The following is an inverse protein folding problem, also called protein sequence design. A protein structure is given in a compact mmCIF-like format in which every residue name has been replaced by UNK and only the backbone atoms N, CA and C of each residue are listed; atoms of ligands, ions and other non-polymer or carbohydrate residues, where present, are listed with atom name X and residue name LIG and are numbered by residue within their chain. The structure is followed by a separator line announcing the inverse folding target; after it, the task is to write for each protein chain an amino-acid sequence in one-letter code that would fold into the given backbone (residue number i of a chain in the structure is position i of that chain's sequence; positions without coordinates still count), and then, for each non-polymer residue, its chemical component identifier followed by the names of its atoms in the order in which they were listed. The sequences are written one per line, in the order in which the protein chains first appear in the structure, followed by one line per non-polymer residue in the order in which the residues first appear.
data_IF_882999235005
#
_entry.id   IF_882999235005
#
_cell.length_a   1.000
_cell.length_b   1.000
_cell.length_c   1.000
_cell.angle_alpha   90.00
_cell.angle_beta   90.00
_cell.angle_gamma   90.00
#
_symmetry.space_group_name_H-M   'P 1'
#
loop_
_entity.id
_entity.type
_entity.pdbx_description
1 polymer ?
#
# COMPACT_ATOMS: atom_id res chain seq x y z
N UNK A 1 -11.48 -16.26 -24.25
CA UNK A 1 -10.53 -15.68 -25.14
C UNK A 1 -9.90 -15.04 -24.04
N UNK A 2 -8.23 -14.70 -24.12
CA UNK A 2 -7.52 -14.43 -22.58
C UNK A 2 -8.26 -12.66 -22.76
N UNK A 3 -8.54 -12.25 -21.92
CA UNK A 3 -8.38 -10.63 -21.46
C UNK A 3 -7.54 -10.21 -21.77
N UNK A 4 -7.06 -9.03 -22.32
CA UNK A 4 -5.77 -8.16 -22.84
C UNK A 4 -6.27 -6.90 -22.28
N UNK A 5 -5.28 -6.22 -21.30
CA UNK A 5 -4.99 -5.20 -20.74
C UNK A 5 -3.85 -4.51 -21.45
N UNK A 6 -3.91 -2.81 -21.43
CA UNK A 6 -2.74 -2.55 -21.72
C UNK A 6 -1.50 -1.68 -20.65
N UNK A 7 -0.85 -2.00 -20.86
CA UNK A 7 0.37 -1.22 -19.96
C UNK A 7 0.22 0.07 -19.89
N UNK A 8 0.00 1.16 -18.57
CA UNK A 8 0.10 2.11 -18.84
C UNK A 8 0.93 3.01 -18.72
N UNK A 9 2.67 2.70 -19.17
CA UNK A 9 3.33 2.92 -19.02
C UNK A 9 3.95 3.23 -20.86
N UNK A 10 3.92 1.50 -20.91
CA UNK A 10 4.70 1.14 -22.19
C UNK A 10 3.89 0.92 -23.67
N UNK A 11 2.90 1.05 -23.03
CA UNK A 11 1.43 0.68 -23.98
C UNK A 11 1.46 -0.77 -24.90
N UNK A 12 1.96 -1.60 -24.13
CA UNK A 12 2.22 -2.75 -24.86
C UNK A 12 0.59 -3.59 -24.69
N UNK A 13 0.10 -4.14 -25.19
CA UNK A 13 -1.11 -4.86 -24.81
C UNK A 13 -0.97 -6.74 -24.14
N UNK A 14 -0.88 -6.59 -22.76
CA UNK A 14 -0.36 -8.08 -22.21
C UNK A 14 -1.61 -8.65 -21.70
N UNK A 15 -1.40 -10.02 -21.86
CA UNK A 15 -2.99 -10.81 -21.47
C UNK A 15 -2.74 -10.18 -19.71
N UNK A 16 -3.93 -10.52 -19.12
CA UNK A 16 -4.16 -9.57 -17.97
C UNK A 16 -2.90 -10.12 -16.73
N UNK A 17 -2.67 -11.53 -16.58
CA UNK A 17 -2.03 -12.38 -15.76
C UNK A 17 -0.69 -11.82 -15.76
N UNK A 18 -0.14 -11.18 -16.88
CA UNK A 18 1.31 -10.77 -16.40
C UNK A 18 1.50 -9.31 -16.06
N UNK A 19 0.34 -8.52 -16.08
CA UNK A 19 -0.43 -7.08 -15.54
C UNK A 19 -0.18 -6.83 -14.17
N UNK A 20 0.54 -6.02 -13.49
CA UNK A 20 0.63 -6.19 -12.21
C UNK A 20 0.17 -4.84 -11.35
N UNK A 21 -0.84 -4.94 -10.67
CA UNK A 21 -1.15 -3.07 -9.96
C UNK A 21 -0.40 -2.78 -9.47
N UNK A 22 0.05 -1.28 -9.22
CA UNK A 22 1.18 -0.39 -8.64
C UNK A 22 0.19 0.08 -7.36
N UNK A 23 1.11 -0.24 -6.23
CA UNK A 23 0.39 -0.07 -5.08
C UNK A 23 0.10 1.38 -4.52
N UNK A 24 0.64 2.74 -5.08
CA UNK A 24 0.38 4.31 -5.06
C UNK A 24 -0.34 4.44 -6.18
N UNK A 25 -0.38 4.10 -7.75
CA UNK A 25 -1.36 4.72 -8.28
C UNK A 25 -2.56 3.86 -8.72
N UNK A 26 -2.52 2.59 -8.81
CA UNK A 26 -3.46 1.54 -8.92
C UNK A 26 -3.89 0.94 -10.42
N UNK A 27 -2.70 1.60 -10.77
CA UNK A 27 -3.13 0.86 -12.66
C UNK A 27 -2.16 -0.08 -12.72
N UNK A 28 -2.29 -0.73 -14.00
CA UNK A 28 -2.02 -2.18 -14.57
C UNK A 28 -0.92 -1.70 -15.18
N UNK A 29 0.90 -2.55 -14.83
CA UNK A 29 1.91 -2.31 -15.57
C UNK A 29 2.25 -3.39 -15.77
N UNK A 30 3.36 -3.66 -16.46
CA UNK A 30 4.05 -5.33 -17.30
C UNK A 30 4.91 -4.97 -15.60
N UNK A 31 5.78 -5.99 -16.50
CA UNK A 31 6.92 -6.84 -14.51
C UNK A 31 7.71 -5.51 -14.91
N UNK A 32 8.52 -5.16 -16.37
CA UNK A 32 9.59 -4.55 -16.75
C UNK A 32 9.25 -3.17 -16.44
N UNK A 33 8.16 -2.08 -16.52
CA UNK A 33 7.74 -1.12 -16.22
C UNK A 33 7.46 -1.30 -14.51
N UNK A 34 7.67 -2.12 -13.85
CA UNK A 34 7.54 -2.39 -12.26
C UNK A 34 9.06 -2.31 -11.17
N UNK A 35 8.95 -1.95 -10.21
CA UNK A 35 9.98 -1.81 -9.56
C UNK A 35 9.81 -2.19 -8.39
N UNK A 36 10.36 -3.12 -7.25
CA UNK A 36 9.94 -3.35 -5.98
C UNK A 36 10.55 -2.29 -5.10
N UNK A 37 9.51 -2.51 -3.75
CA UNK A 37 9.98 -0.78 -3.13
C UNK A 37 11.18 -0.66 -2.96
N UNK A 38 12.32 0.78 -3.16
CA UNK A 38 13.02 0.58 -3.09
C UNK A 38 13.82 1.68 -1.68
N UNK A 39 12.37 1.60 -0.93
CA UNK A 39 12.83 2.76 0.10
C UNK A 39 12.31 1.59 1.73
N UNK A 40 12.06 0.63 1.22
CA UNK A 40 11.28 -0.39 2.34
C UNK A 40 12.21 -1.77 2.46
N UNK A 41 12.90 -1.94 1.13
CA UNK A 41 13.24 -3.23 0.37
C UNK A 41 12.38 -4.80 0.24
N UNK A 42 10.83 -4.18 0.54
CA UNK A 42 9.91 -5.17 0.56
C UNK A 42 9.55 -5.47 -1.19
N UNK A 43 10.11 -6.63 -1.56
CA UNK A 43 10.10 -7.38 -2.42
C UNK A 43 8.64 -7.51 -2.88
N UNK A 44 7.62 -7.72 -2.25
CA UNK A 44 6.12 -7.71 -2.19
C UNK A 44 5.22 -6.62 -2.62
N UNK A 45 5.76 -5.47 -2.33
CA UNK A 45 4.77 -4.27 -2.71
C UNK A 45 5.78 -3.56 -3.87
N UNK A 46 4.97 -3.88 -5.10
CA UNK A 46 5.39 -3.48 -6.64
C UNK A 46 4.81 -1.71 -6.70
N UNK A 47 5.67 -0.80 -7.21
CA UNK A 47 5.79 0.23 -7.84
C UNK A 47 5.80 0.86 -9.34
N UNK A 48 5.34 1.45 -9.99
CA UNK A 48 5.45 1.44 -11.35
C UNK A 48 6.77 2.85 -11.39
N UNK A 49 7.44 2.77 -12.68
CA UNK A 49 8.35 3.28 -12.18
C UNK A 49 8.72 4.90 -12.24
N UNK A 50 7.37 5.40 -12.70
CA UNK A 50 6.88 7.33 -12.50
C UNK A 50 7.03 6.87 -10.71
N UNK A 51 5.99 6.11 -10.41
CA UNK A 51 5.73 6.14 -8.95
C UNK A 51 7.29 5.85 -7.50
N UNK A 52 7.95 5.22 -8.28
CA UNK A 52 9.25 4.92 -7.95
C UNK A 52 10.18 6.13 -8.18
N UNK A 53 10.11 6.72 -9.12
CA UNK A 53 10.88 8.07 -9.09
C UNK A 53 10.61 9.04 -8.44
N UNK A 54 9.10 9.56 -8.05
CA UNK A 54 8.65 10.00 -7.15
C UNK A 54 8.74 9.85 -5.84
N UNK A 55 9.13 8.57 -5.64
CA UNK A 55 10.04 8.80 -4.23
C UNK A 55 10.87 8.99 -3.95
N UNK A 56 12.17 8.52 -5.01
CA UNK A 56 13.04 8.60 -4.71
C UNK A 56 13.84 9.84 -5.33
N UNK A 57 13.30 10.60 -5.90
CA UNK A 57 13.14 12.01 -5.86
C UNK A 57 11.67 13.22 -6.31
N UNK A 58 11.55 13.16 -5.17
CA UNK A 58 10.37 14.45 -4.95
C UNK A 58 10.68 15.08 -5.57
N UNK A 59 9.45 15.49 -6.83
CA UNK A 59 9.93 16.84 -7.70
C UNK A 59 9.28 17.99 -6.16
N UNK A 60 10.36 18.63 -5.65
CA UNK A 60 10.60 19.69 -4.87
C UNK A 60 9.56 20.79 -5.92
N UNK A 61 8.63 21.25 -5.01
CA UNK A 61 7.37 22.40 -5.62
C UNK A 61 8.21 23.44 -5.59
N UNK A 62 7.77 24.50 -5.08
CA UNK A 62 8.50 25.66 -4.90
C UNK A 62 9.75 25.83 -4.71
N UNK A 63 10.51 26.59 -4.72
CA UNK A 63 12.01 26.72 -4.65
C UNK A 63 11.90 26.83 -2.56
N UNK A 64 10.98 27.42 -2.04
CA UNK A 64 11.15 27.89 -0.44
C UNK A 64 10.04 26.63 0.08
N UNK A 65 9.72 25.45 -0.60
CA UNK A 65 8.93 24.25 0.14
C UNK A 65 9.73 24.05 1.07
N UNK A 66 10.93 23.82 1.33
CA UNK A 66 12.24 23.37 2.61
C UNK A 66 11.51 23.79 3.41
N UNK A 67 12.12 25.32 3.52
CA UNK A 67 11.64 26.74 4.48
C UNK A 67 10.15 26.28 4.75
N UNK A 68 8.79 26.06 3.84
CA UNK A 68 7.98 25.78 4.39
C UNK A 68 7.55 24.22 5.70
N UNK A 69 8.60 23.45 5.07
CA UNK A 69 8.35 22.09 5.89
C UNK A 69 9.28 22.38 7.28
N UNK A 70 10.33 23.08 7.33
CA UNK A 70 10.93 23.11 8.40
C UNK A 70 10.16 24.00 9.77
N UNK A 71 9.49 25.38 9.04
CA UNK A 71 8.80 25.55 10.30
C UNK A 71 7.51 24.95 10.30
N UNK A 72 7.15 24.20 9.81
CA UNK A 72 5.57 23.59 9.83
C UNK A 72 6.14 22.33 10.92
N UNK A 73 6.94 22.07 11.05
CA UNK A 73 7.85 20.92 11.73
C UNK A 73 8.22 21.63 13.10
N UNK A 74 8.57 22.84 13.31
CA UNK A 74 9.12 23.82 14.39
C UNK A 74 7.70 24.09 15.25
N UNK A 75 6.68 24.37 14.19
CA UNK A 75 5.40 25.05 14.58
C UNK A 75 4.68 23.61 15.69
N UNK A 76 5.54 22.56 16.07
CA UNK A 76 5.07 21.80 17.03
C UNK A 76 5.71 22.38 18.38
N UNK A 77 6.90 22.67 18.50
CA UNK A 77 7.60 22.91 19.71
C UNK A 77 7.90 24.56 19.87
N UNK A 78 7.75 25.33 18.99
CA UNK A 78 8.28 26.73 19.53
C UNK A 78 6.81 27.83 19.16
N UNK A 79 6.40 28.79 19.31
CA UNK A 79 5.40 29.78 18.81
C UNK A 79 6.47 31.28 18.10
N UNK A 80 7.65 31.14 18.23
CA UNK A 80 8.64 32.28 17.68
C UNK A 80 10.11 31.20 17.29
N UNK A 81 10.76 31.24 15.93
CA UNK A 81 11.76 30.84 15.56
C UNK A 81 12.64 32.30 15.33
N UNK A 82 14.16 32.13 15.74
CA UNK A 82 14.99 33.35 14.93
C UNK A 82 16.18 32.23 14.06
N UNK A 83 15.80 32.93 12.57
CA UNK A 83 16.52 32.43 11.70
C UNK A 83 17.52 33.00 11.06
N UNK A 84 19.15 32.89 10.73
CA UNK A 84 20.20 34.02 10.23
C UNK A 84 19.63 33.47 8.64
N UNK A 85 20.31 34.47 7.50
CA UNK A 85 20.10 34.34 6.40
C UNK A 85 21.13 33.36 5.71
N UNK A 86 22.35 33.15 6.15
CA UNK A 86 22.99 31.41 6.07
C UNK A 86 21.76 30.32 6.29
N UNK A 87 21.23 30.17 7.55
CA UNK A 87 20.59 29.16 7.92
C UNK A 87 19.54 29.00 6.85
N UNK A 88 18.58 30.26 6.69
CA UNK A 88 17.53 29.88 5.89
C UNK A 88 17.98 29.23 4.45
N UNK A 89 19.53 29.75 3.74
CA UNK A 89 20.10 29.52 2.65
C UNK A 89 20.36 27.85 2.45
N UNK A 90 20.75 27.93 3.63
CA UNK A 90 20.73 26.12 3.88
C UNK A 90 19.67 25.09 3.98
N UNK A 91 18.53 25.78 4.55
CA UNK A 91 17.25 25.12 4.87
C UNK A 91 16.76 25.23 3.36
N UNK A 92 16.96 26.18 2.12
CA UNK A 92 15.97 25.80 0.63
C UNK A 92 17.13 25.21 0.68
N UNK A 93 18.77 24.79 0.95
CA UNK A 93 19.86 23.94 -0.10
C UNK A 93 19.71 25.26 -1.67
N UNK A 94 19.49 26.33 -1.59
CA UNK A 94 19.92 27.29 -2.57
C UNK A 94 20.13 28.81 -1.94
N UNK A 95 20.75 30.00 -2.26
CA UNK A 95 20.78 31.56 -1.98
C UNK A 95 19.87 31.88 -2.11
N UNK A 96 19.43 32.54 -1.43
CA UNK A 96 18.39 34.02 -1.45
C UNK A 96 18.77 34.69 -2.60
N UNK A 97 17.58 35.32 -2.67
CA UNK A 97 18.02 36.99 -3.74
C UNK A 97 18.69 37.86 -3.42
N UNK A 98 19.62 38.10 -3.58
CA UNK A 98 20.06 39.89 -3.28
C UNK A 98 19.11 41.08 -2.86
N UNK A 99 17.67 40.65 -3.18
CA UNK A 99 16.71 41.45 -2.67
C UNK A 99 16.47 41.10 -0.72
N UNK A 100 16.69 40.04 -1.11
CA UNK A 100 16.57 39.62 0.61
C UNK A 100 17.24 40.17 1.48
N UNK A 101 18.50 40.61 1.32
CA UNK A 101 19.76 41.30 1.81
C UNK A 101 19.48 43.05 1.47
N UNK A 102 18.91 43.06 1.08
CA UNK A 102 18.75 44.97 0.30
C UNK A 102 17.46 45.40 1.55
N UNK A 103 16.29 44.90 0.81
CA UNK A 103 14.74 45.31 1.05
C UNK A 103 14.77 44.66 2.29
N UNK A 104 14.20 45.17 3.50
CA UNK A 104 12.95 44.29 4.48
C UNK A 104 11.74 44.27 3.78
N UNK A 105 11.31 45.04 3.05
CA UNK A 105 10.23 44.57 1.49
C UNK A 105 9.88 42.85 1.57
N UNK A 106 11.01 42.75 0.95
CA UNK A 106 11.07 41.43 0.18
C UNK A 106 10.41 40.57 1.41
N UNK A 107 10.51 40.70 2.91
CA UNK A 107 10.10 39.65 3.78
C UNK A 107 8.75 40.03 4.56
N UNK A 108 8.09 41.57 3.42
CA UNK A 108 6.78 41.35 3.74
C UNK A 108 6.15 40.37 3.70
N UNK A 109 5.04 39.70 4.86
CA UNK A 109 3.61 39.02 4.45
C UNK A 109 2.87 39.49 3.55
N UNK A 110 3.53 38.82 2.48
CA UNK A 110 2.13 38.70 1.13
C UNK A 110 1.65 37.53 0.23
N UNK A 111 0.47 37.10 0.21
CA UNK A 111 0.23 36.06 -0.87
C UNK A 111 1.13 35.92 -2.03
N UNK A 112 1.25 37.50 -2.87
CA UNK A 112 1.52 36.99 -4.11
C UNK A 112 2.85 36.92 -4.49
N UNK A 113 3.73 36.50 -3.65
CA UNK A 113 5.13 36.41 -3.88
C UNK A 113 5.24 34.70 -3.49
N UNK A 114 6.26 34.25 -3.81
CA UNK A 114 6.45 32.61 -3.66
C UNK A 114 6.79 32.32 -2.68
N UNK A 115 8.24 33.20 -2.30
CA UNK A 115 8.53 33.46 -0.69
C UNK A 115 7.77 33.84 0.23
N UNK A 116 7.07 34.59 0.63
CA UNK A 116 5.89 34.84 1.70
C UNK A 116 4.94 33.81 1.52
N UNK A 117 4.98 33.37 0.75
CA UNK A 117 3.81 32.23 0.38
C UNK A 117 4.34 30.76 1.37
N UNK A 118 5.72 30.51 1.18
CA UNK A 118 6.27 29.61 1.86
C UNK A 118 5.75 29.29 3.39
N UNK A 119 6.07 30.52 4.36
CA UNK A 119 5.90 30.81 5.50
C UNK A 119 4.34 31.12 6.31
N UNK A 120 4.39 32.11 5.48
CA UNK A 120 2.17 32.12 5.40
C UNK A 120 1.90 30.63 5.21
N UNK A 121 1.86 29.85 4.18
CA UNK A 121 1.40 28.45 4.08
C UNK A 121 1.95 27.40 5.49
N UNK A 122 2.63 27.54 5.90
CA UNK A 122 3.18 27.62 7.34
C UNK A 122 2.57 27.65 8.54
N UNK A 123 1.39 28.61 8.56
CA UNK A 123 1.03 29.07 9.69
C UNK A 123 2.22 30.22 10.46
N UNK A 124 3.10 30.88 9.76
CA UNK A 124 3.83 32.04 10.36
C UNK A 124 4.36 33.08 9.58
N UNK A 125 4.09 34.06 9.96
CA UNK A 125 4.34 35.66 10.03
C UNK A 125 5.89 36.05 10.19
N UNK A 126 6.32 36.77 9.27
CA UNK A 126 7.76 37.47 9.45
C UNK A 126 7.03 38.54 10.76
N UNK A 127 7.92 38.86 12.20
CA UNK A 127 7.68 39.56 13.05
C UNK A 127 8.91 40.67 13.13
N UNK A 128 9.91 40.47 13.18
CA UNK A 128 10.90 41.34 12.85
C UNK A 128 12.48 41.02 11.80
N UNK A 129 12.87 41.40 11.45
CA UNK A 129 13.97 41.86 10.10
C UNK A 129 15.30 42.54 10.27
N UNK A 130 15.96 42.12 10.34
CA UNK A 130 17.31 42.66 10.62
C UNK A 130 18.49 42.50 9.67
N UNK A 131 18.54 43.54 8.55
CA UNK A 131 19.55 43.40 7.47
C UNK A 131 21.11 43.37 7.85
N UNK A 132 21.24 44.12 9.40
CA UNK A 132 22.51 44.06 9.64
C UNK A 132 23.09 43.22 10.22
N UNK A 133 22.05 42.32 10.64
CA UNK A 133 22.90 41.08 11.52
C UNK A 133 22.40 39.64 10.80
N UNK A 134 21.96 39.78 9.57
CA UNK A 134 21.16 39.28 8.80
C UNK A 134 20.39 38.36 9.43
N UNK A 135 19.29 38.63 10.37
CA UNK A 135 18.17 37.68 10.64
C UNK A 135 16.74 37.99 10.97
N UNK A 136 15.73 37.01 10.70
CA UNK A 136 14.69 37.19 10.83
C UNK A 136 13.78 36.41 12.10
N UNK A 137 13.24 37.03 12.84
CA UNK A 137 12.34 36.25 13.48
C UNK A 137 10.58 35.83 12.98
N UNK A 138 10.66 34.70 12.71
CA UNK A 138 9.08 34.56 12.55
C UNK A 138 8.33 34.21 13.79
N UNK A 139 7.05 34.47 13.68
CA UNK A 139 5.78 34.04 14.79
C UNK A 139 5.03 33.31 14.07
N UNK A 140 4.30 32.31 15.38
CA UNK A 140 3.45 31.55 14.47
C UNK A 140 2.29 32.18 14.84
N UNK A 141 0.99 32.01 13.56
CA UNK A 141 0.36 32.91 13.70
C UNK A 141 -1.09 32.44 14.88
N UNK A 142 -1.74 33.47 15.52
CA UNK A 142 -2.46 32.00 17.05
C UNK A 142 -3.61 32.10 15.65
N UNK A 143 -4.13 32.59 14.51
CA UNK A 143 -5.70 32.25 14.21
C UNK A 143 -5.44 30.60 13.44
N UNK A 144 -4.21 29.70 13.68
CA UNK A 144 -4.33 28.66 13.43
C UNK A 144 -3.94 27.93 14.92
N UNK A 145 -4.87 28.39 15.67
CA UNK A 145 -5.63 27.17 16.71
C UNK A 145 -6.70 26.32 16.12
N UNK A 146 -5.94 25.34 15.47
CA UNK A 146 -6.93 23.63 15.47
C UNK A 146 -8.43 24.22 14.98
N UNK A 147 -8.89 24.67 13.37
CA UNK A 147 -9.72 24.17 13.16
C UNK A 147 -9.31 22.59 12.77
N UNK A 148 -9.88 21.77 13.69
CA UNK A 148 -9.53 20.45 13.80
C UNK A 148 -9.51 19.62 12.44
N UNK A 149 -8.20 18.87 12.06
CA UNK A 149 -8.30 17.70 11.39
C UNK A 149 -9.33 18.09 10.37
N UNK A 150 -8.58 18.06 9.18
CA UNK A 150 -9.02 17.64 7.80
C UNK A 150 -9.04 15.85 8.25
N UNK A 151 -8.90 15.43 8.86
CA UNK A 151 -9.80 14.25 9.05
C UNK A 151 -10.91 13.91 7.56
N UNK A 152 -10.08 13.88 6.74
CA UNK A 152 -11.11 13.59 5.36
C UNK A 152 -12.07 13.53 5.36
N UNK A 153 -13.83 14.11 4.59
CA UNK A 153 -14.71 13.72 4.51
C UNK A 153 -15.03 12.17 4.31
N UNK A 154 -15.03 11.41 5.25
CA UNK A 154 -15.58 9.90 5.13
C UNK A 154 -15.93 10.31 6.26
N UNK A 155 -17.21 10.37 6.26
CA UNK A 155 -18.29 10.33 6.87
C UNK A 155 -18.66 8.91 7.41
N UNK A 156 -17.62 8.60 8.78
CA UNK A 156 -17.65 7.76 9.41
C UNK A 156 -18.22 8.42 10.74
N UNK A 157 -19.48 8.18 10.39
CA UNK A 157 -20.40 8.44 12.28
C UNK A 157 -19.62 7.63 13.69
N UNK A 158 -19.15 8.07 14.62
CA UNK A 158 -18.81 7.66 15.39
C UNK A 158 -20.10 7.13 16.04
N UNK A 159 -20.05 6.02 15.51
CA UNK A 159 -21.28 4.88 15.82
C UNK A 159 -20.22 4.28 16.85
N UNK A 160 -20.08 4.31 18.37
CA UNK A 160 -19.97 3.59 19.22
C UNK A 160 -21.11 2.53 18.82
N UNK A 161 -20.38 1.37 18.61
CA UNK A 161 -21.23 -0.07 18.56
C UNK A 161 -22.36 -0.27 19.45
N UNK A 162 -23.42 -0.16 19.36
CA UNK A 162 -24.70 -0.03 20.28
C UNK A 162 -24.93 -1.29 20.21
N UNK A 163 -24.52 -2.36 19.23
CA UNK A 163 -24.95 -3.40 19.26
C UNK A 163 -23.43 -4.27 19.64
N UNK A 164 -23.32 -5.41 20.61
CA UNK A 164 -22.48 -6.62 20.34
C UNK A 164 -22.36 -7.09 19.15
N UNK A 165 -20.87 -7.69 18.78
CA UNK A 165 -20.63 -8.08 17.34
C UNK A 165 -21.51 -9.43 17.13
N UNK A 166 -22.09 -8.99 15.93
CA UNK A 166 -23.17 -10.29 15.81
C UNK A 166 -22.41 -10.67 14.70
N UNK A 167 -21.61 -11.97 14.68
CA UNK A 167 -21.06 -12.04 13.61
C UNK A 167 -22.39 -12.83 12.34
N UNK A 168 -21.80 -12.60 11.03
CA UNK A 168 -22.64 -12.65 9.77
C UNK A 168 -22.89 -14.15 10.11
N UNK A 169 -24.17 -15.03 9.63
CA UNK A 169 -24.33 -16.27 9.88
C UNK A 169 -23.65 -16.97 9.20
N UNK A 170 -22.29 -17.83 9.40
CA UNK A 170 -21.72 -18.41 8.95
C UNK A 170 -23.01 -19.17 7.77
N UNK A 171 -22.20 -19.41 6.34
CA UNK A 171 -22.94 -19.92 5.64
C UNK A 171 -22.53 -21.38 5.85
N UNK A 172 -23.08 -22.05 6.29
CA UNK A 172 -22.57 -23.70 6.29
C UNK A 172 -23.27 -24.10 5.07
N UNK A 173 -22.95 -24.46 4.19
CA UNK A 173 -23.29 -25.24 2.68
C UNK A 173 -23.47 -26.91 3.16
N UNK A 174 -24.66 -26.92 3.42
CA UNK A 174 -25.27 -28.18 3.81
C UNK A 174 -24.85 -29.02 2.55
N UNK A 175 -24.54 -30.03 3.16
CA UNK A 175 -23.67 -30.93 2.09
C UNK A 175 -24.78 -31.74 1.51
N UNK A 176 -25.31 -31.60 0.26
CA UNK A 176 -26.14 -32.08 -0.54
C UNK A 176 -26.45 -33.37 -0.58
N UNK A 177 -27.89 -33.74 -0.20
CA UNK A 177 -27.88 -35.45 0.28
C UNK A 177 -27.88 -35.65 -1.30
N UNK A 178 -27.30 -37.14 -1.53
CA UNK A 178 -27.71 -37.61 -2.78
C UNK A 178 -28.70 -38.46 -3.38
N UNK A 179 -29.54 -38.29 -4.53
CA UNK A 179 -30.37 -38.50 -4.35
C UNK A 179 -30.85 -39.58 -4.70
N UNK A 180 -32.38 -40.28 -4.54
CA UNK A 180 -33.00 -41.49 -4.08
C UNK A 180 -32.37 -42.13 -5.29
N UNK A 181 -32.51 -41.96 -6.46
CA UNK A 181 -31.83 -42.72 -7.30
C UNK A 181 -30.13 -43.38 -7.63
N UNK A 182 -29.24 -42.52 -6.76
CA UNK A 182 -27.70 -42.76 -6.34
C UNK A 182 -27.51 -43.68 -5.27
N UNK A 183 -28.65 -43.41 -4.37
CA UNK A 183 -28.59 -43.86 -3.34
C UNK A 183 -29.04 -45.76 -3.50
N UNK A 184 -29.97 -45.89 -4.02
CA UNK A 184 -30.68 -46.85 -5.24
C UNK A 184 -29.67 -48.04 -5.84
N UNK A 185 -28.97 -47.27 -6.62
CA UNK A 185 -27.65 -47.45 -7.44
C UNK A 185 -26.70 -48.25 -6.58
N UNK A 186 -26.38 -47.17 -5.36
CA UNK A 186 -25.29 -47.75 -4.62
C UNK A 186 -25.87 -49.20 -3.21
N UNK A 187 -26.76 -49.24 -3.35
CA UNK A 187 -27.48 -49.98 -2.83
C UNK A 187 -27.92 -51.54 -3.43
N UNK A 188 -27.69 -51.69 -5.01
CA UNK A 188 -27.84 -52.64 -5.88
C UNK A 188 -26.36 -52.76 -5.94
N UNK A 189 -25.33 -52.33 -6.38
CA UNK A 189 -23.69 -52.46 -5.62
C UNK A 189 -23.13 -53.03 -5.00
N UNK A 190 -23.55 -52.43 -3.55
CA UNK A 190 -23.58 -53.36 -2.22
C UNK A 190 -24.33 -54.74 -2.40
N UNK A 191 -25.50 -54.52 -2.59
CA UNK A 191 -25.81 -56.56 -2.55
C UNK A 191 -25.32 -57.65 -4.20
N UNK A 192 -24.72 -56.76 -4.88
CA UNK A 192 -23.88 -57.34 -6.12
C UNK A 192 -22.76 -57.89 -5.19
N UNK A 193 -22.24 -57.21 -4.48
CA UNK A 193 -21.18 -57.23 -4.29
C UNK A 193 -20.96 -58.60 -2.66
N UNK A 194 -22.09 -58.47 -2.13
CA UNK A 194 -22.76 -59.04 -1.25
C UNK A 194 -22.95 -60.86 -2.00
N UNK A 195 -23.48 -60.74 -2.59
CA UNK A 195 -23.99 -62.20 -3.78
C UNK A 195 -22.24 -62.90 -4.30
N UNK A 196 -21.36 -61.61 -5.02
CA UNK A 196 -20.23 -62.48 -5.22
C UNK A 196 -19.47 -62.98 -4.13
N UNK A 197 -19.29 -62.01 -2.81
CA UNK A 197 -18.30 -62.47 -1.86
C UNK A 197 -19.49 -64.25 -1.34
N UNK A 198 -20.30 -64.40 -1.20
CA UNK A 198 -21.30 -65.54 -1.09
C UNK A 198 -21.04 -66.36 -1.90
N UNK A 199 -21.25 -66.32 -3.29
CA UNK A 199 -20.83 -67.42 -4.07
C UNK A 199 -19.55 -67.56 -4.71
N UNK A 200 -18.17 -66.82 -4.13
CA UNK A 200 -16.88 -67.07 -3.64
C UNK A 200 -16.95 -68.52 -3.15
N UNK A 201 -15.91 -69.28 -3.84
CA UNK A 201 -15.87 -70.76 -2.55
C UNK A 201 -14.86 -70.05 -1.73
N UNK A 202 -15.28 -70.80 -0.35
CA UNK A 202 -13.80 -70.49 0.69
C UNK A 202 -13.15 -71.62 0.47
N UNK A 203 -11.61 -71.45 -0.47
CA UNK A 203 -10.84 -72.28 -0.25
C UNK A 203 -10.65 -72.90 0.70
N UNK A 204 -10.92 -73.84 1.99
CA UNK A 204 -10.22 -74.20 2.80
C UNK A 204 -8.60 -74.55 2.64
N UNK A 205 -7.84 -73.97 2.90
CA UNK A 205 -6.60 -74.40 2.93
C UNK A 205 -5.92 -74.22 1.54
N UNK A 206 -4.46 -73.21 2.01
CA UNK A 206 -3.15 -72.55 1.35
C UNK A 206 -3.51 -71.66 0.92
N UNK A 207 -1.90 -70.81 0.83
CA UNK A 207 -1.50 -69.49 1.29
C UNK A 207 -1.68 -68.65 0.06
N UNK A 208 -2.63 -67.61 0.66
CA UNK A 208 -3.26 -66.54 -0.44
C UNK A 208 -2.08 -65.98 -1.06
N UNK A 209 -2.23 -65.89 -2.54
CA UNK A 209 -1.06 -65.42 -3.14
C UNK A 209 -1.08 -63.99 -3.12
N UNK A 210 0.24 -63.42 -2.75
CA UNK A 210 0.38 -62.01 -2.37
C UNK A 210 -0.06 -61.51 -3.56
N UNK A 211 -1.40 -59.94 -2.83
CA UNK A 211 -1.86 -59.22 -3.69
C UNK A 211 -0.69 -58.26 -4.47
N UNK A 212 -1.07 -57.76 -6.17
CA UNK A 212 -0.05 -57.07 -6.64
C UNK A 212 0.44 -55.92 -6.52
N UNK A 213 0.29 -55.32 -5.42
CA UNK A 213 0.37 -53.77 -5.22
C UNK A 213 1.94 -54.32 -4.29
N UNK A 214 1.79 -55.48 -3.21
CA UNK A 214 2.93 -56.00 -2.58
C UNK A 214 4.23 -56.52 -3.19
N UNK A 215 3.73 -57.51 -4.29
CA UNK A 215 4.86 -57.75 -5.73
C UNK A 215 5.61 -56.60 -5.99
N UNK A 216 5.02 -55.44 -6.36
CA UNK A 216 5.41 -53.95 -7.24
C UNK A 216 6.72 -53.84 -6.09
N UNK A 217 6.23 -53.69 -4.32
CA UNK A 217 7.17 -52.79 -3.39
C UNK A 217 8.46 -53.57 -2.84
N UNK A 218 8.47 -55.22 -3.22
CA UNK A 218 9.73 -55.71 -3.21
C UNK A 218 10.31 -56.26 -4.07
N UNK A 219 10.39 -55.68 -5.53
CA UNK A 219 11.36 -56.50 -6.47
C UNK A 219 12.86 -56.15 -5.92
N UNK A 220 13.64 -56.78 -5.44
CA UNK A 220 15.42 -56.91 -5.28
C UNK A 220 15.65 -56.18 -6.59
N UNK A 221 16.41 -55.07 -5.85
CA UNK A 221 17.50 -54.47 -7.12
C UNK A 221 18.49 -55.54 -7.34
N UNK A 222 18.84 -55.96 -8.94
CA UNK A 222 19.37 -56.67 -9.20
C UNK A 222 20.76 -55.81 -8.96
N UNK A 223 21.72 -56.79 -8.58
CA UNK A 223 23.35 -56.85 -9.10
C UNK A 223 23.72 -57.08 -10.41
#
# INVERSE_FOLDING_TARGET
MPIKDECKLCGRVLPVGYLRRCQRCGKTFCLDCMVPDVATGDIRRLFCLNCARKMVSPKTGNKYEALTHYLRFRSAFTDTVRLSFAQIDGIIGDNLPLEAYRSTEWWKNTLATAHARAWLNAGWETAEVNLKEAYVVFQKTKTQQVSGEHEKTRKKASQQPTKPYTPPPARIYAKRKPSKTKIAKLYARLKNIERAKASQPKLRGTFKPKPAHEKRLFKPKSE
#
